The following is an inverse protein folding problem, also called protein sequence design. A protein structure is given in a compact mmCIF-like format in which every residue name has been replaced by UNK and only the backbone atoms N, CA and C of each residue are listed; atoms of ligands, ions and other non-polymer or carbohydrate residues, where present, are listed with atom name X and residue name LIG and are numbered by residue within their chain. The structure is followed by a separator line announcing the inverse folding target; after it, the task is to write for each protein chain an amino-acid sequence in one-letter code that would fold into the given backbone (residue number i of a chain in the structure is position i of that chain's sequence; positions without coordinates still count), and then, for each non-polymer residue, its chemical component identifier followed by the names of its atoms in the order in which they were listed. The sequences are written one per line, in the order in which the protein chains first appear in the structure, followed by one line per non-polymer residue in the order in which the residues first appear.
data_IF_239389892581
#
_entry.id   IF_239389892581
#
_cell.length_a   1.000
_cell.length_b   1.000
_cell.length_c   1.000
_cell.angle_alpha   90.00
_cell.angle_beta   90.00
_cell.angle_gamma   90.00
#
_symmetry.space_group_name_H-M   'P 1'
#
loop_
_entity.id
_entity.type
_entity.pdbx_description
1 polymer ?
#
# COMPACT_ATOMS: atom_id res chain seq x y z
N UNK A 1 -8.02 13.53 -3.19
CA UNK A 1 -7.68 12.20 -3.23
C UNK A 1 -7.17 12.33 -1.66
N UNK A 2 -7.37 11.10 -1.48
CA UNK A 2 -6.82 10.89 0.54
C UNK A 2 -6.02 9.33 0.11
N UNK A 3 -5.42 9.23 0.64
CA UNK A 3 -3.71 8.72 0.81
C UNK A 3 -4.09 7.76 2.40
N UNK A 4 -3.53 7.06 2.32
CA UNK A 4 -3.34 5.74 3.31
C UNK A 4 -1.79 5.21 3.04
N UNK A 5 -1.18 4.93 3.92
CA UNK A 5 -0.20 4.19 4.10
C UNK A 5 -0.13 3.22 4.91
N UNK A 6 0.17 1.63 4.57
CA UNK A 6 0.27 0.87 5.84
C UNK A 6 1.87 0.22 5.96
N UNK A 7 2.45 0.68 6.74
CA UNK A 7 3.76 -0.34 6.95
C UNK A 7 3.49 -1.14 7.75
N UNK A 8 5.11 -2.27 8.05
CA UNK A 8 5.12 -2.98 8.53
C UNK A 8 7.10 -2.86 8.22
N UNK A 9 7.78 -3.40 8.99
CA UNK A 9 9.40 -3.59 9.33
C UNK A 9 10.13 -2.62 7.71
N UNK A 10 10.19 -3.72 7.33
CA UNK A 10 11.08 -2.86 5.46
C UNK A 10 10.01 -2.90 4.34
N UNK A 11 8.71 -3.32 4.65
CA UNK A 11 7.86 -2.92 3.77
C UNK A 11 6.13 -1.93 4.05
N UNK A 12 5.89 -0.88 2.91
CA UNK A 12 4.83 -0.42 3.09
C UNK A 12 3.89 -0.35 1.97
N UNK A 13 2.94 -0.46 2.23
CA UNK A 13 1.66 -0.32 0.94
C UNK A 13 1.39 0.75 1.45
N UNK A 14 1.31 1.52 -0.06
CA UNK A 14 0.43 3.16 -0.14
C UNK A 14 -0.89 2.60 -0.88
N UNK A 15 -1.89 2.77 -0.46
CA UNK A 15 -3.49 2.80 -0.45
C UNK A 15 -3.68 4.44 -1.30
N UNK A 16 -4.61 4.75 -2.22
CA UNK A 16 -5.14 5.95 -2.90
C UNK A 16 -6.18 5.46 -3.49
N UNK A 17 -7.04 6.56 -2.58
CA UNK A 17 -8.79 6.83 -2.90
C UNK A 17 -8.73 7.75 -4.17
N UNK A 18 -9.35 7.46 -5.15
CA UNK A 18 -9.83 8.15 -6.18
C UNK A 18 -10.86 7.71 -6.91
N UNK A 19 -11.89 8.85 -6.77
CA UNK A 19 -12.95 8.43 -7.12
C UNK A 19 -14.46 7.09 -6.43
N UNK A 20 -13.99 6.70 -5.15
CA UNK A 20 -14.08 5.45 -4.48
C UNK A 20 -14.10 4.49 -5.18
N UNK A 21 -12.68 4.25 -5.74
CA UNK A 21 -11.74 3.28 -6.12
C UNK A 21 -10.60 2.97 -4.96
N UNK A 22 -9.82 1.88 -4.98
CA UNK A 22 -8.62 2.12 -3.68
C UNK A 22 -7.68 1.77 -4.68
N UNK A 23 -6.60 2.34 -5.06
CA UNK A 23 -5.53 1.99 -5.58
C UNK A 23 -4.61 1.31 -4.71
N UNK A 24 -3.71 0.47 -4.71
CA UNK A 24 -2.85 0.34 -3.75
C UNK A 24 -1.46 -0.51 -3.98
N UNK A 25 -0.70 0.17 -4.06
CA UNK A 25 1.06 -0.08 -4.76
C UNK A 25 1.86 -0.68 -3.42
N UNK A 26 3.05 -1.74 -3.45
CA UNK A 26 3.74 -2.63 -2.70
C UNK A 26 5.25 -1.67 -2.93
N UNK A 27 5.58 -1.48 -1.64
CA UNK A 27 6.98 -0.66 -1.78
C UNK A 27 7.93 -1.64 -0.74
N UNK A 28 8.83 -2.15 -1.40
CA UNK A 28 10.39 -2.56 -0.22
C UNK A 28 10.81 -1.81 -0.06
N UNK A 29 12.18 -1.54 0.74
CA UNK A 29 13.26 -1.36 1.52
C UNK A 29 12.85 0.60 2.24
N UNK A 30 11.28 0.26 2.81
CA UNK A 30 10.91 1.31 3.14
C UNK A 30 11.11 1.61 4.73
N UNK A 31 11.63 1.23 5.64
CA UNK A 31 12.60 0.92 6.67
C UNK A 31 12.80 2.47 7.31
N UNK A 32 12.75 3.20 6.74
CA UNK A 32 12.96 4.91 6.75
C UNK A 32 12.09 5.78 6.21
N UNK A 33 10.77 5.27 5.68
CA UNK A 33 9.72 5.73 5.29
C UNK A 33 9.57 5.22 3.83
N UNK A 34 8.38 5.81 2.97
CA UNK A 34 8.23 5.40 1.83
C UNK A 34 8.97 6.95 0.40
N UNK A 35 9.41 7.71 0.92
CA UNK A 35 10.29 8.28 0.18
C UNK A 35 11.14 7.34 -0.20
N UNK A 36 12.16 6.97 0.39
CA UNK A 36 13.22 6.25 -0.09
C UNK A 36 13.12 4.68 -0.77
N UNK A 37 11.84 4.15 -0.27
CA UNK A 37 11.48 2.90 -0.99
C UNK A 37 11.30 2.47 -2.32
N UNK A 38 11.60 1.67 -2.68
CA UNK A 38 11.64 0.60 -4.17
C UNK A 38 10.02 0.72 -4.08
N UNK A 39 9.25 1.44 -5.64
CA UNK A 39 8.18 0.75 -5.72
C UNK A 39 8.63 -0.57 -6.85
N UNK A 40 7.46 -1.64 -6.59
CA UNK A 40 7.33 -3.10 -6.74
C UNK A 40 5.96 -2.84 -7.82
N UNK A 41 6.22 -3.43 -8.96
CA UNK A 41 5.02 -3.99 -9.55
C UNK A 41 3.67 -4.56 -8.80
N UNK A 42 4.12 -5.06 -7.84
CA UNK A 42 2.58 -5.28 -7.29
C UNK A 42 1.98 -4.34 -6.72
N UNK A 43 1.04 -4.51 -7.42
CA UNK A 43 0.16 -3.13 -7.19
C UNK A 43 -1.57 -4.08 -7.26
N UNK A 44 -2.57 -3.68 -7.05
CA UNK A 44 -4.05 -3.94 -7.27
C UNK A 44 -4.94 -2.86 -6.83
N UNK A 45 -6.48 -3.10 -7.40
CA UNK A 45 -7.49 -1.98 -7.34
C UNK A 45 -8.48 -3.04 -6.17
N UNK A 46 -9.26 -2.06 -5.88
CA UNK A 46 -10.17 -2.50 -4.42
C UNK A 46 -11.63 -1.22 -4.77
N UNK A 47 -12.80 -1.77 -4.65
CA UNK A 47 -14.09 -1.78 -4.95
C UNK A 47 -14.12 -1.25 -3.53
N UNK A 48 -13.82 -1.17 -2.12
CA UNK A 48 -13.51 -0.48 -0.90
C UNK A 48 -12.43 -0.57 0.07
N UNK A 49 -12.39 0.51 0.82
CA UNK A 49 -10.90 1.05 2.05
C UNK A 49 -10.69 -0.88 2.87
N UNK A 50 -11.67 -1.20 2.69
CA UNK A 50 -11.47 -2.75 3.57
C UNK A 50 -10.80 -3.87 3.23
N UNK A 51 -11.18 -3.77 1.90
CA UNK A 51 -10.68 -4.60 0.66
C UNK A 51 -8.85 -4.53 0.42
N UNK A 52 -8.59 -3.15 0.28
CA UNK A 52 -7.59 -2.30 0.25
C UNK A 52 -6.43 -2.53 1.20
N UNK A 53 -6.82 -2.46 2.56
CA UNK A 53 -6.66 -2.60 3.98
C UNK A 53 -6.33 -4.01 4.05
N UNK A 54 -7.45 -5.48 4.08
CA UNK A 54 -6.95 -6.88 4.01
C UNK A 54 -5.95 -7.41 3.06
N UNK A 55 -6.07 -6.56 1.97
CA UNK A 55 -4.43 -6.91 1.06
C UNK A 55 -3.31 -6.17 1.60
N UNK A 56 -3.48 -4.99 1.93
CA UNK A 56 -1.81 -4.27 1.99
C UNK A 56 -1.27 -4.86 3.56
N UNK A 57 -2.08 -5.49 4.70
CA UNK A 57 -1.68 -6.51 5.75
C UNK A 57 -0.74 -7.54 5.16
N UNK A 58 -1.59 -8.41 4.04
CA UNK A 58 -0.97 -9.44 4.36
C UNK A 58 0.13 -9.36 3.41
N UNK A 59 0.38 -7.90 2.42
CA UNK A 59 1.86 -7.87 1.63
C UNK A 59 2.74 -7.50 2.26
N UNK A 60 2.63 -6.58 4.09
CA UNK A 60 3.65 -6.07 4.78
C UNK A 60 3.92 -7.34 5.81
N UNK A 61 3.21 -8.69 5.93
CA UNK A 61 3.46 -9.14 7.05
C UNK A 61 4.05 -10.55 6.15
N UNK A 62 4.24 -10.66 4.60
CA UNK A 62 5.07 -11.30 3.82
C UNK A 62 6.83 -10.95 4.39
#
# INVERSE_FOLDING_TARGET
MQQQVVSKGNRAVVITEERGRFAARLYVNARDGIANASATLTANTFKSAAGANRWAAKQVAA
#
